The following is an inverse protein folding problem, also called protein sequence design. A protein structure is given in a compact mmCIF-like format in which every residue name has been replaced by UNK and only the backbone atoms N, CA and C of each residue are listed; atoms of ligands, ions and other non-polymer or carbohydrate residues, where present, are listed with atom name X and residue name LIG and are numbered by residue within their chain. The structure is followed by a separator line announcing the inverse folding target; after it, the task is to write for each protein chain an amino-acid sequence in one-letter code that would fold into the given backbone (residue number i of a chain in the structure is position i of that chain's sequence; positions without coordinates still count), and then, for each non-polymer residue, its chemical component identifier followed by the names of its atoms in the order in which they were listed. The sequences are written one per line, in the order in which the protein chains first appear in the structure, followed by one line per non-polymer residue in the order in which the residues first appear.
data_IF_261314837573
#
_entry.id   IF_261314837573
#
_cell.length_a   1.000
_cell.length_b   1.000
_cell.length_c   1.000
_cell.angle_alpha   90.00
_cell.angle_beta   90.00
_cell.angle_gamma   90.00
#
_symmetry.space_group_name_H-M   'P 1'
#
loop_
_entity.id
_entity.type
_entity.pdbx_description
1 polymer ?
#
# COMPACT_ATOMS: atom_id res chain seq x y z
N UNK A 1 -1.57 -22.67 -10.60
CA UNK A 1 -2.42 -23.57 -9.40
C UNK A 1 -2.39 -22.98 -8.39
N UNK A 2 -1.57 -22.47 -7.74
CA UNK A 2 -1.39 -21.87 -5.67
C UNK A 2 -2.74 -21.14 -5.68
N UNK A 3 -2.61 -19.93 -6.57
CA UNK A 3 -3.69 -19.25 -6.29
C UNK A 3 -5.26 -19.67 -5.90
N UNK A 4 -6.11 -20.21 -6.93
CA UNK A 4 -7.03 -20.54 -6.98
C UNK A 4 -7.39 -21.66 -5.26
N UNK A 5 -6.50 -22.41 -5.47
CA UNK A 5 -6.28 -23.43 -4.54
C UNK A 5 -6.31 -22.85 -3.12
N UNK A 6 -5.48 -21.94 -3.08
CA UNK A 6 -5.43 -20.33 -1.70
C UNK A 6 -6.71 -20.10 -1.66
N UNK A 7 -7.41 -19.48 -2.57
CA UNK A 7 -8.24 -18.58 -2.28
C UNK A 7 -10.15 -19.35 -1.80
N UNK A 8 -9.65 -20.76 -2.26
CA UNK A 8 -11.08 -21.79 -2.18
C UNK A 8 -11.01 -21.79 -0.40
N UNK A 9 -10.25 -22.05 0.03
CA UNK A 9 -10.10 -21.97 1.65
C UNK A 9 -9.75 -20.18 2.60
N UNK A 10 -9.17 -19.90 1.91
CA UNK A 10 -8.71 -18.33 2.70
C UNK A 10 -9.69 -17.13 1.77
N UNK A 11 -10.01 -16.54 2.61
CA UNK A 11 -10.84 -15.37 2.18
C UNK A 11 -10.08 -14.42 1.97
N UNK A 12 -10.21 -13.61 0.87
CA UNK A 12 -9.10 -12.50 0.58
C UNK A 12 -10.23 -11.04 0.44
N UNK A 13 -9.34 -10.01 1.03
CA UNK A 13 -9.77 -8.93 0.73
C UNK A 13 -8.77 -7.83 -0.47
N UNK A 14 -9.72 -7.43 -1.46
CA UNK A 14 -9.36 -7.16 -2.81
C UNK A 14 -8.84 -6.19 -2.46
N UNK A 15 -7.54 -5.16 -3.14
CA UNK A 15 -7.49 -3.63 -3.52
C UNK A 15 -6.83 -3.40 -5.28
N UNK A 16 -7.38 -2.56 -5.68
CA UNK A 16 -7.06 -2.44 -7.17
C UNK A 16 -5.85 -1.21 -6.99
N UNK A 17 -4.61 -1.39 -8.18
CA UNK A 17 -3.71 -0.57 -8.80
C UNK A 17 -3.96 -0.36 -10.30
N UNK A 18 -2.96 -0.12 -10.78
CA UNK A 18 -3.26 0.43 -12.25
C UNK A 18 -3.42 -0.34 -13.13
N UNK A 19 -2.53 -1.99 -13.41
CA UNK A 19 -2.86 -2.96 -14.14
C UNK A 19 -4.19 -3.76 -13.82
N UNK A 20 -4.88 -3.43 -12.93
CA UNK A 20 -6.33 -4.34 -12.47
C UNK A 20 -7.38 -3.46 -12.65
N UNK A 21 -6.99 -2.24 -13.06
CA UNK A 21 -7.73 -1.29 -13.32
C UNK A 21 -7.71 -1.04 -15.18
N UNK A 22 -6.60 -0.78 -15.80
CA UNK A 22 -6.57 -0.44 -17.42
C UNK A 22 -5.06 -1.04 -17.50
N UNK A 23 -4.19 0.40 -17.41
CA UNK A 23 -2.95 -0.11 -17.92
C UNK A 23 -1.74 1.03 -16.64
N UNK A 24 -0.37 0.89 -17.32
CA UNK A 24 0.48 1.47 -16.29
C UNK A 24 0.00 2.96 -16.37
N UNK A 25 0.19 3.17 -14.83
CA UNK A 25 0.08 4.82 -14.01
C UNK A 25 -1.06 5.46 -14.66
N UNK A 26 -2.18 4.83 -14.34
CA UNK A 26 -3.75 5.01 -14.74
C UNK A 26 -4.26 6.15 -13.77
N UNK A 27 -4.70 6.98 -14.57
CA UNK A 27 -5.99 8.11 -13.82
C UNK A 27 -7.04 7.96 -14.79
N UNK A 28 -8.19 8.47 -14.14
CA UNK A 28 -9.53 8.13 -15.31
C UNK A 28 -9.60 8.72 -16.03
N UNK A 29 -9.11 10.04 -16.78
CA UNK A 29 -9.16 11.44 -17.99
C UNK A 29 -7.80 10.70 -18.72
N UNK A 30 -6.71 9.84 -18.18
CA UNK A 30 -5.73 9.05 -19.05
C UNK A 30 -6.26 9.17 -20.65
N UNK A 31 -5.22 9.14 -21.37
CA UNK A 31 -5.60 8.67 -23.11
C UNK A 31 -4.62 7.39 -23.09
N UNK A 32 -5.17 6.64 -23.63
CA UNK A 32 -4.59 5.71 -24.20
C UNK A 32 -5.17 5.01 -25.17
N UNK A 33 -4.87 5.49 -26.38
CA UNK A 33 -5.44 4.99 -28.11
C UNK A 33 -5.41 3.37 -28.47
N UNK A 34 -4.51 3.00 -27.75
CA UNK A 34 -4.35 1.44 -28.04
C UNK A 34 -5.07 0.77 -27.25
N UNK A 35 -5.38 1.02 -26.35
CA UNK A 35 -6.23 0.26 -25.69
C UNK A 35 -7.81 0.03 -25.99
N UNK A 36 -8.00 1.09 -27.23
CA UNK A 36 -9.26 1.11 -27.30
C UNK A 36 -10.20 0.18 -28.54
N UNK A 37 -11.30 -0.37 -28.30
CA UNK A 37 -12.14 0.16 -27.18
C UNK A 37 -12.12 0.10 -25.38
N UNK A 38 -11.87 -0.29 -25.22
CA UNK A 38 -12.12 -0.39 -23.68
C UNK A 38 -10.73 0.98 -22.96
N UNK A 39 -11.91 1.75 -22.31
CA UNK A 39 -11.42 2.65 -21.82
C UNK A 39 -11.21 2.57 -19.97
N UNK A 40 -10.75 3.22 -19.50
CA UNK A 40 -10.30 3.65 -17.81
C UNK A 40 -11.70 2.74 -16.81
N UNK A 41 -12.94 3.53 -17.42
CA UNK A 41 -14.06 2.99 -16.36
C UNK A 41 -14.62 1.86 -16.61
N UNK A 42 -14.45 1.25 -18.42
CA UNK A 42 -14.71 -0.24 -18.80
C UNK A 42 -13.48 -1.29 -17.91
N UNK A 43 -12.38 -0.69 -17.70
CA UNK A 43 -11.58 -1.68 -17.45
C UNK A 43 -11.76 -1.94 -16.06
N UNK A 44 -12.10 -0.64 -14.92
CA UNK A 44 -12.13 -0.30 -13.83
C UNK A 44 -13.89 -1.29 -13.57
N UNK A 45 -14.71 -1.36 -14.16
CA UNK A 45 -15.93 -2.03 -14.10
C UNK A 45 -15.53 -3.53 -14.16
N UNK A 46 -14.43 -3.96 -15.28
CA UNK A 46 -14.59 -5.39 -15.11
C UNK A 46 -13.41 -5.79 -14.05
N UNK A 47 -12.69 -5.35 -13.14
CA UNK A 47 -12.14 -5.67 -12.36
C UNK A 47 -13.04 -5.49 -10.78
N UNK A 48 -14.13 -4.85 -10.96
CA UNK A 48 -14.83 -5.08 -9.82
C UNK A 48 -15.91 -6.44 -10.41
N UNK A 49 -16.35 -6.55 -10.91
CA UNK A 49 -16.81 -7.84 -11.21
C UNK A 49 -16.00 -9.16 -10.77
N UNK A 50 -14.58 -9.28 -10.99
CA UNK A 50 -13.86 -9.82 -10.92
C UNK A 50 -14.02 -10.60 -9.18
N UNK A 51 -13.62 -9.13 -8.52
CA UNK A 51 -13.44 -9.38 -6.59
C UNK A 51 -15.06 -9.61 -6.45
N UNK A 52 -14.96 -9.54 -4.83
CA UNK A 52 -16.06 -9.43 -4.08
C UNK A 52 -15.85 -8.16 -3.53
N UNK A 53 -15.54 -6.86 -4.27
CA UNK A 53 -15.50 -5.04 -3.23
C UNK A 53 -17.10 -4.72 -3.43
N UNK A 54 -17.08 -3.87 -2.29
CA UNK A 54 -18.67 -3.51 -2.03
C UNK A 54 -18.38 -2.67 -2.85
N UNK A 55 -19.86 -1.68 -2.54
CA UNK A 55 -20.42 -0.26 -3.13
C UNK A 55 -18.66 1.10 -3.29
N UNK A 56 -18.14 0.85 -2.19
CA UNK A 56 -17.06 2.09 -2.11
C UNK A 56 -15.65 0.69 -2.05
N UNK A 57 -14.26 1.29 -2.78
CA UNK A 57 -13.43 0.59 -2.80
C UNK A 57 -12.56 0.38 -1.51
N UNK A 58 -12.41 1.47 -1.15
CA UNK A 58 -11.83 2.14 -0.18
C UNK A 58 -12.80 1.71 1.39
N UNK A 59 -11.94 1.33 2.32
CA UNK A 59 -13.33 0.60 3.60
C UNK A 59 -11.66 -0.10 4.72
N UNK A 60 -12.57 0.26 5.77
CA UNK A 60 -11.63 -0.63 6.92
C UNK A 60 -12.42 -1.71 7.86
N UNK A 61 -11.58 -2.50 7.55
CA UNK A 61 -12.03 -4.28 8.82
C UNK A 61 -11.13 -4.15 10.15
N UNK A 62 -11.96 -4.31 11.12
CA UNK A 62 -11.40 -4.38 12.23
C UNK A 62 -11.44 -5.95 12.78
N UNK A 63 -10.17 -6.86 12.66
CA UNK A 63 -10.31 -7.99 13.59
C UNK A 63 -9.89 -8.28 14.83
N UNK A 64 -10.95 -8.14 15.47
CA UNK A 64 -10.75 -8.69 17.31
C UNK A 64 -10.57 -7.36 17.77
N UNK A 65 -10.20 -7.51 19.26
CA UNK A 65 -9.44 -5.91 20.29
C UNK A 65 -8.27 -5.36 19.13
N UNK A 66 -7.63 -6.31 18.27
CA UNK A 66 -6.16 -5.50 18.22
C UNK A 66 -5.76 -5.14 17.34
N UNK A 67 -6.48 -5.74 16.25
CA UNK A 67 -5.98 -5.29 14.73
C UNK A 67 -7.21 -4.30 14.10
N UNK A 68 -6.87 -3.26 13.12
CA UNK A 68 -7.93 -2.84 12.64
C UNK A 68 -7.39 -2.52 11.07
N UNK A 69 -7.17 -2.51 9.67
CA UNK A 69 -6.99 -2.50 8.38
C UNK A 69 -7.72 -1.97 7.53
N UNK A 70 -7.01 -1.15 6.64
CA UNK A 70 -7.44 0.14 6.17
C UNK A 70 -6.94 -0.45 4.36
N UNK A 71 -8.26 -0.57 3.91
CA UNK A 71 -7.56 -0.64 2.13
C UNK A 71 -8.19 0.73 1.63
N UNK A 72 -7.45 1.24 0.24
CA UNK A 72 -7.42 2.57 0.50
C UNK A 72 -7.53 2.21 -1.47
N UNK A 73 -8.25 3.56 -2.12
CA UNK A 73 -8.32 3.05 -3.39
C UNK A 73 -7.56 4.64 -4.26
N UNK A 74 -6.25 4.36 -4.61
CA UNK A 74 -5.57 4.64 -5.24
C UNK A 74 -5.61 5.71 -7.20
N UNK A 75 -6.44 4.32 -7.39
CA UNK A 75 -6.66 4.98 -9.15
C UNK A 75 -7.82 5.62 -9.77
N UNK A 76 -8.89 6.02 -8.68
CA UNK A 76 -10.29 6.36 -8.98
C UNK A 76 -10.58 7.85 -8.88
N UNK A 77 -9.98 8.23 -7.39
CA UNK A 77 -10.09 9.76 -6.90
C UNK A 77 -8.85 10.77 -7.37
N UNK A 78 -8.09 10.11 -8.46
CA UNK A 78 -6.72 10.99 -7.88
C UNK A 78 -6.75 11.93 -9.33
N UNK A 79 -6.21 12.58 -9.09
CA UNK A 79 -4.97 14.04 -10.10
C UNK A 79 -4.81 13.11 -11.53
N UNK A 80 -4.89 13.73 -12.30
CA UNK A 80 -4.09 13.23 -13.14
C UNK A 80 -2.13 13.21 -13.23
N UNK A 81 -1.56 12.25 -13.21
CA UNK A 81 -0.26 12.40 -12.98
C UNK A 81 0.47 14.00 -13.32
N UNK A 82 -0.20 14.05 -14.68
CA UNK A 82 1.06 15.38 -15.30
C UNK A 82 0.44 16.42 -14.65
N UNK A 83 -0.24 16.71 -13.97
CA UNK A 83 -0.76 17.59 -13.22
C UNK A 83 0.13 18.16 -12.18
N UNK A 84 1.03 19.47 -12.26
CA UNK A 84 1.65 19.34 -10.94
C UNK A 84 1.69 19.94 -9.48
N UNK A 85 2.46 18.76 -9.13
CA UNK A 85 2.21 18.43 -7.39
C UNK A 85 2.18 19.91 -6.67
N UNK A 86 0.71 19.70 -5.99
CA UNK A 86 0.42 21.21 -5.12
C UNK A 86 -0.46 20.37 -4.31
N UNK A 87 -1.13 21.43 -3.19
CA UNK A 87 -2.16 21.90 -1.85
C UNK A 87 -3.63 20.49 -3.01
N UNK A 88 -3.60 20.96 -4.22
CA UNK A 88 -4.87 20.47 -5.27
C UNK A 88 -4.80 19.13 -5.89
N UNK A 89 -3.73 18.77 -5.96
CA UNK A 89 -3.16 17.33 -6.69
C UNK A 89 -3.58 16.15 -5.23
N UNK A 90 -4.29 15.18 -5.51
CA UNK A 90 -4.09 13.95 -5.12
C UNK A 90 -4.49 12.87 -5.68
N UNK A 91 -3.72 11.65 -4.27
CA UNK A 91 -3.88 10.24 -5.01
C UNK A 91 -5.35 9.77 -4.61
N UNK A 92 -5.95 9.93 -3.26
CA UNK A 92 -6.84 9.70 -2.77
C UNK A 92 -8.55 10.34 -2.62
N UNK A 93 -8.33 11.65 -3.66
CA UNK A 93 -9.23 12.35 -3.20
C UNK A 93 -9.57 12.68 -1.74
N UNK A 94 -10.48 14.02 -1.69
CA UNK A 94 -10.34 14.87 -0.20
C UNK A 94 -11.56 14.17 0.61
N UNK A 95 -12.78 13.27 0.02
CA UNK A 95 -13.49 12.50 1.07
C UNK A 95 -12.78 10.87 1.33
N UNK A 96 -11.87 10.25 0.70
CA UNK A 96 -10.73 9.09 1.42
C UNK A 96 -10.05 9.44 1.97
N UNK A 97 -9.02 10.90 1.98
CA UNK A 97 -8.28 11.43 2.54
C UNK A 97 -9.05 11.93 4.07
N UNK A 98 -10.31 12.40 4.17
CA UNK A 98 -10.77 12.97 5.20
C UNK A 98 -11.46 11.64 5.87
N UNK A 99 -11.63 10.61 5.04
CA UNK A 99 -11.99 9.54 5.99
C UNK A 99 -11.01 8.82 6.47
N UNK A 100 -10.16 8.56 5.65
CA UNK A 100 -8.94 7.55 6.56
C UNK A 100 -8.32 8.75 7.51
N UNK A 101 -8.23 9.48 7.56
CA UNK A 101 -7.65 10.51 8.59
C UNK A 101 -8.76 10.14 10.17
N UNK A 102 -9.79 10.14 9.79
CA UNK A 102 -11.07 10.59 10.85
C UNK A 102 -10.83 9.29 11.61
N UNK A 103 -10.95 7.88 10.78
CA UNK A 103 -11.12 6.80 10.88
C UNK A 103 -10.21 6.03 11.65
N UNK A 104 -8.85 6.54 11.18
CA UNK A 104 -7.80 5.98 12.15
C UNK A 104 -7.49 6.53 13.36
N UNK A 105 -8.03 7.45 13.70
CA UNK A 105 -7.74 8.60 14.84
C UNK A 105 -9.04 8.08 15.88
N UNK A 106 -10.59 7.37 14.92
CA UNK A 106 -11.05 7.07 16.11
C UNK A 106 -10.88 5.18 16.30
N UNK A 107 -10.26 4.73 15.70
CA UNK A 107 -9.97 3.65 16.14
C UNK A 107 -9.51 3.25 17.57
N UNK A 108 -9.57 2.46 18.19
CA UNK A 108 -9.24 2.03 19.47
C UNK A 108 -8.12 0.31 19.52
N UNK A 109 -8.08 0.12 18.46
CA UNK A 109 -6.83 -1.03 18.26
C UNK A 109 -5.79 -0.86 18.69
N UNK A 110 -4.95 -2.51 18.96
CA UNK A 110 -3.50 -2.14 19.10
C UNK A 110 -2.77 -1.70 18.28
N UNK A 111 -3.39 -2.21 17.20
CA UNK A 111 -2.04 -1.86 15.77
C UNK A 111 -3.13 -1.19 14.53
N UNK A 112 -2.67 -0.71 13.94
CA UNK A 112 -3.28 0.40 12.68
C UNK A 112 -2.34 -0.52 11.65
N UNK A 113 -3.69 -0.94 10.72
CA UNK A 113 -3.00 -1.37 9.48
C UNK A 113 -3.35 -0.65 7.82
N UNK A 114 -2.52 0.17 7.55
CA UNK A 114 -2.63 0.73 5.89
C UNK A 114 -2.26 -0.10 4.98
N UNK A 115 -3.30 -0.89 4.42
CA UNK A 115 -2.89 -1.39 2.84
C UNK A 115 -3.05 -0.20 1.67
N UNK A 116 -1.88 -0.07 1.51
CA UNK A 116 -2.10 1.25 0.08
C UNK A 116 -1.19 0.43 -1.51
N UNK A 117 -2.04 0.36 -2.58
CA UNK A 117 -1.22 -0.20 -3.32
C UNK A 117 0.02 0.11 -4.02
N UNK A 118 0.41 1.86 -3.83
CA UNK A 118 1.45 2.22 -4.33
C UNK A 118 1.96 2.65 -3.34
N UNK A 119 3.70 2.76 -2.85
CA UNK A 119 4.47 3.38 -1.82
C UNK A 119 3.69 5.04 -1.61
N UNK A 120 4.24 5.23 -0.27
CA UNK A 120 4.21 6.25 0.69
C UNK A 120 5.42 7.09 1.23
N UNK A 121 6.47 5.95 1.91
CA UNK A 121 7.44 6.61 2.02
C UNK A 121 8.85 6.11 1.45
N UNK A 122 8.86 5.01 0.47
CA UNK A 122 9.58 4.82 -0.84
C UNK A 122 11.17 4.78 -0.10
N UNK A 123 12.20 4.93 -0.51
CA UNK A 123 12.38 5.84 -1.55
C UNK A 123 12.01 4.81 -3.01
N UNK A 124 11.72 5.73 -4.01
CA UNK A 124 11.06 5.26 -5.06
C UNK A 124 11.83 5.52 -6.03
N UNK A 125 11.83 5.33 -7.62
CA UNK A 125 12.80 5.17 -8.67
C UNK A 125 13.01 6.94 -9.42
N UNK A 126 14.01 7.07 -9.59
CA UNK A 126 14.24 8.56 -9.83
C UNK A 126 13.75 8.83 -11.66
N UNK A 127 13.30 8.15 -11.86
CA UNK A 127 12.85 8.23 -13.72
C UNK A 127 11.96 7.48 -13.94
N UNK A 128 11.23 7.68 -14.86
CA UNK A 128 9.98 6.98 -15.84
C UNK A 128 9.21 6.07 -14.31
N UNK A 129 8.68 7.03 -13.52
CA UNK A 129 7.98 6.32 -12.31
C UNK A 129 7.35 7.88 -11.67
N UNK A 130 5.90 8.33 -11.40
CA UNK A 130 5.42 9.46 -11.34
C UNK A 130 3.68 9.25 -10.58
N UNK A 131 4.12 8.13 -9.87
CA UNK A 131 2.41 7.93 -9.94
C UNK A 131 2.09 7.63 -8.76
N UNK A 132 2.79 7.87 -7.28
CA UNK A 132 2.48 7.55 -5.82
C UNK A 132 2.90 8.67 -4.74
N UNK A 133 3.00 8.50 -3.36
CA UNK A 133 3.37 9.67 -2.73
C UNK A 133 4.82 9.35 -1.83
N UNK A 134 5.26 8.46 -2.46
CA UNK A 134 7.03 8.85 -2.02
C UNK A 134 7.52 9.26 -3.50
N UNK A 135 6.93 9.67 -4.49
CA UNK A 135 7.97 10.20 -5.71
C UNK A 135 7.51 11.72 -5.99
N UNK A 136 7.88 12.33 -6.41
CA UNK A 136 7.98 13.88 -6.97
C UNK A 136 6.73 14.27 -7.00
N UNK A 137 5.82 13.69 -7.85
CA UNK A 137 4.16 13.84 -8.29
C UNK A 137 3.77 13.98 -7.53
N UNK A 138 3.12 13.37 -6.19
CA UNK A 138 2.34 13.67 -4.97
C UNK A 138 2.91 13.69 -3.48
N UNK A 139 4.53 14.67 -4.00
CA UNK A 139 4.98 14.77 -2.88
C UNK A 139 4.27 15.32 -1.73
N UNK A 140 3.50 16.15 -2.23
CA UNK A 140 2.40 16.96 -1.23
C UNK A 140 1.80 16.52 -0.33
N UNK A 141 1.12 15.62 -1.01
CA UNK A 141 -0.11 14.43 -0.20
C UNK A 141 0.32 14.06 0.48
N UNK A 142 1.91 13.38 0.06
CA UNK A 142 2.64 11.96 0.88
C UNK A 142 2.99 12.82 1.85
N UNK A 143 3.76 13.68 1.83
CA UNK A 143 4.43 14.63 2.71
C UNK A 143 3.29 14.86 4.24
N UNK A 144 2.20 15.26 3.20
CA UNK A 144 1.45 15.89 4.46
C UNK A 144 0.84 14.60 5.32
N UNK A 145 0.12 13.47 4.83
CA UNK A 145 -0.17 12.51 5.48
C UNK A 145 1.10 12.04 6.16
N UNK A 146 2.49 11.46 6.13
CA UNK A 146 3.42 11.36 6.89
C UNK A 146 3.66 12.18 7.67
N UNK A 147 3.54 13.53 7.96
CA UNK A 147 3.54 14.51 8.82
C UNK A 147 2.18 14.59 10.18
N UNK A 148 1.34 14.23 9.40
CA UNK A 148 0.03 14.11 9.89
C UNK A 148 0.21 12.88 10.66
N UNK A 149 0.84 11.49 10.56
CA UNK A 149 0.77 10.36 11.44
C UNK A 149 1.81 10.76 12.64
N UNK A 150 3.01 11.39 12.15
CA UNK A 150 3.83 12.10 13.53
C UNK A 150 2.88 13.06 14.50
N UNK A 151 2.07 14.15 13.70
CA UNK A 151 1.15 15.01 14.58
C UNK A 151 0.29 14.57 15.88
N UNK A 152 -0.20 13.33 14.89
CA UNK A 152 -0.80 12.41 16.00
C UNK A 152 -0.33 11.15 16.67
N UNK A 153 0.96 10.87 17.03
CA UNK A 153 1.37 10.42 18.03
C UNK A 153 1.14 8.61 17.35
N UNK A 154 0.86 8.49 15.96
CA UNK A 154 0.38 7.15 15.70
C UNK A 154 1.96 5.99 15.65
N UNK A 155 2.20 5.74 16.84
CA UNK A 155 3.70 4.84 17.25
C UNK A 155 3.05 3.61 16.48
N UNK A 156 1.92 3.02 16.51
CA UNK A 156 1.10 1.52 16.27
C UNK A 156 0.77 1.47 15.27
N UNK A 157 1.05 3.10 14.11
CA UNK A 157 0.14 2.58 12.29
C UNK A 157 1.55 1.87 11.60
N UNK A 158 1.03 1.54 10.68
CA UNK A 158 2.30 1.18 9.86
C UNK A 158 1.11 0.90 8.25
N UNK A 159 2.25 1.02 7.28
CA UNK A 159 1.95 0.89 5.74
C UNK A 159 2.58 -0.35 5.16
N UNK A 160 1.44 -1.23 5.10
CA UNK A 160 1.97 -2.30 3.59
C UNK A 160 1.31 -2.15 2.39
N UNK A 161 2.74 -2.14 1.80
CA UNK A 161 2.17 -1.83 0.22
C UNK A 161 2.96 -2.88 -1.24
N UNK A 162 2.13 -2.36 -2.19
CA UNK A 162 2.72 -3.62 -3.49
C UNK A 162 3.40 -2.85 -4.22
N UNK A 163 2.53 -3.05 -5.53
CA UNK A 163 3.62 -1.69 -6.93
C UNK A 163 4.64 -2.00 -7.33
N UNK A 164 5.77 -1.63 -6.32
CA UNK A 164 7.11 -1.55 -6.58
C UNK A 164 7.64 -3.24 -6.77
N UNK A 165 8.06 -3.42 -7.59
CA UNK A 165 8.63 -5.28 -7.66
C UNK A 165 10.35 -5.49 -6.71
N UNK A 166 9.78 -5.11 -5.22
CA UNK A 166 10.93 -5.37 -4.92
C UNK A 166 10.45 -5.10 -3.32
N UNK A 167 11.54 -6.04 -2.68
CA UNK A 167 10.48 -6.02 -1.04
C UNK A 167 11.35 -5.33 -0.12
N UNK A 168 11.09 -4.58 0.52
CA UNK A 168 11.76 -3.21 1.86
C UNK A 168 10.75 -3.43 3.16
N UNK A 169 11.87 -3.02 4.03
CA UNK A 169 11.11 -2.38 5.17
C UNK A 169 11.56 -1.18 5.09
N UNK A 170 10.92 -0.24 4.87
CA UNK A 170 11.57 1.61 4.92
C UNK A 170 10.63 2.18 6.12
N UNK A 171 11.77 3.17 6.79
CA UNK A 171 11.28 3.94 7.93
C UNK A 171 11.64 5.56 7.61
N UNK A 172 10.23 6.24 7.73
CA UNK A 172 10.76 7.31 7.12
C UNK A 172 11.42 8.13 8.22
N UNK A 173 12.22 9.46 7.88
CA UNK A 173 13.41 9.54 9.08
C UNK A 173 12.84 10.44 9.68
N UNK A 174 11.79 11.75 8.87
CA UNK A 174 11.37 12.81 9.40
C UNK A 174 10.30 12.38 10.46
N UNK A 175 9.46 11.02 10.22
CA UNK A 175 8.34 11.07 10.62
C UNK A 175 7.94 9.73 11.78
N UNK A 176 8.87 8.86 11.50
CA UNK A 176 9.14 7.37 12.17
C UNK A 176 8.22 6.02 11.65
N UNK A 177 7.19 6.91 10.18
CA UNK A 177 6.48 5.85 9.89
C UNK A 177 7.13 4.70 8.61
N UNK A 178 6.27 3.45 9.56
CA UNK A 178 6.87 2.43 8.68
C UNK A 178 5.96 1.93 7.64
N UNK A 179 7.01 1.31 6.52
CA UNK A 179 6.29 0.90 5.11
C UNK A 179 6.66 -0.67 5.48
N UNK A 180 6.03 -1.46 4.70
CA UNK A 180 6.41 -2.55 4.56
C UNK A 180 5.70 -2.98 2.96
N UNK A 181 6.68 -3.07 1.89
CA UNK A 181 6.81 -3.53 0.81
C UNK A 181 6.45 -4.95 0.27
N UNK A 182 5.76 -5.68 0.27
CA UNK A 182 5.68 -7.26 -0.17
C UNK A 182 5.99 -7.82 -1.53
N UNK A 183 6.70 -6.87 -2.21
CA UNK A 183 7.28 -7.11 -3.30
C UNK A 183 6.31 -7.68 -4.40
N UNK A 184 6.86 -7.93 -5.83
CA UNK A 184 6.08 -9.26 -6.56
C UNK A 184 6.12 -10.62 -5.99
N UNK A 185 4.82 -11.29 -6.43
CA UNK A 185 4.55 -12.75 -6.18
C UNK A 185 5.83 -13.41 -6.56
N UNK A 186 6.54 -13.13 -7.66
CA UNK A 186 7.64 -14.09 -8.64
C UNK A 186 8.88 -13.34 -9.00
N UNK A 187 10.21 -13.76 -8.36
CA UNK A 187 11.34 -13.67 -9.03
C UNK A 187 11.50 -13.36 -10.32
N UNK A 188 11.05 -13.23 -11.12
CA UNK A 188 10.95 -12.70 -12.70
C UNK A 188 10.69 -11.53 -12.88
N UNK A 189 9.85 -10.94 -12.11
CA UNK A 189 9.30 -9.75 -11.75
C UNK A 189 9.86 -8.56 -11.21
N UNK A 190 10.63 -8.92 -10.12
CA UNK A 190 11.84 -8.53 -9.47
C UNK A 190 12.56 -7.44 -10.00
N UNK A 191 12.19 -6.09 -9.94
CA UNK A 191 13.53 -4.94 -10.52
C UNK A 191 13.50 -3.66 -10.19
N UNK A 192 13.98 -3.10 -10.96
CA UNK A 192 14.19 -1.75 -11.11
C UNK A 192 14.37 -0.60 -9.89
N UNK A 193 14.54 -1.15 -8.81
CA UNK A 193 14.82 -0.62 -7.44
C UNK A 193 15.71 0.66 -7.90
N UNK A 194 15.70 2.12 -7.10
CA UNK A 194 16.79 2.63 -7.23
C UNK A 194 18.42 2.04 -6.70
N UNK A 195 18.19 0.89 -5.51
CA UNK A 195 19.16 0.62 -4.88
C UNK A 195 18.77 0.47 -3.25
N UNK A 196 19.44 0.01 -2.50
CA UNK A 196 19.10 0.49 -1.14
C UNK A 196 20.03 1.41 -0.68
N UNK A 197 18.45 2.49 0.18
CA UNK A 197 19.28 3.66 1.03
C UNK A 197 19.49 3.05 2.59
N UNK A 198 20.37 2.72 3.38
CA UNK A 198 20.66 2.05 4.36
C UNK A 198 20.34 3.58 5.30
N UNK A 199 19.91 4.70 5.64
CA UNK A 199 19.18 5.18 6.26
C UNK A 199 17.58 5.36 6.54
N UNK A 200 17.35 5.14 5.21
CA UNK A 200 15.56 4.80 5.12
C UNK A 200 15.31 3.26 5.13
N UNK A 201 16.00 2.10 4.61
CA UNK A 201 15.73 0.79 4.50
C UNK A 201 17.25 -0.42 4.67
N UNK A 202 16.47 -0.54 6.46
CA UNK A 202 16.60 -1.28 6.86
C UNK A 202 17.02 -3.08 6.55
N UNK A 203 15.79 -3.14 5.93
CA UNK A 203 15.84 -4.17 4.72
C UNK A 203 15.30 -3.99 3.17
N UNK A 204 15.93 -4.66 2.41
CA UNK A 204 15.73 -4.35 0.28
C UNK A 204 16.04 -5.23 0.14
N UNK A 205 15.39 -6.23 -0.74
CA UNK A 205 15.67 -7.31 -1.40
C UNK A 205 14.72 -7.59 -2.50
N UNK A 206 15.95 -7.71 -3.87
CA UNK A 206 15.21 -7.79 -5.57
C UNK A 206 15.08 -8.95 -6.01
N UNK A 207 13.76 -9.53 -5.12
CA UNK A 207 13.19 -10.49 -5.30
C UNK A 207 11.75 -11.11 -5.16
N UNK A 208 11.23 -11.72 -5.62
CA UNK A 208 9.51 -11.81 -5.30
C UNK A 208 9.53 -12.60 -3.79
N UNK A 209 8.47 -12.45 -3.15
CA UNK A 209 7.68 -13.97 -1.82
C UNK A 209 6.35 -12.76 -2.02
N UNK A 210 6.30 -12.78 -0.62
CA UNK A 210 5.35 -12.03 0.12
C UNK A 210 5.19 -11.78 1.49
N UNK A 211 4.16 -10.60 1.81
CA UNK A 211 4.48 -10.37 3.64
C UNK A 211 3.57 -10.76 4.38
N UNK A 212 3.99 -11.54 5.27
CA UNK A 212 2.70 -11.83 6.19
C UNK A 212 3.03 -10.94 7.35
N UNK A 213 1.53 -10.36 8.39
CA UNK A 213 1.19 -10.09 8.97
C UNK A 213 0.45 -10.91 10.65
N UNK A 214 1.34 -10.95 11.20
CA UNK A 214 0.69 -11.36 12.23
C UNK A 214 0.45 -10.63 13.91
N UNK A 215 -0.89 -10.34 14.65
CA UNK A 215 -1.07 -10.20 15.75
C UNK A 215 -1.44 -11.35 16.18
N UNK A 216 -1.08 -11.31 17.68
CA UNK A 216 -0.92 -12.40 18.21
C UNK A 216 -0.67 -11.57 20.13
N UNK A 217 -1.43 -11.87 20.99
CA UNK A 217 -0.96 -11.53 22.59
C UNK A 217 -0.19 -12.96 23.08
N UNK A 218 0.88 -11.78 23.54
CA UNK A 218 1.88 -12.89 24.30
C UNK A 218 1.85 -11.95 26.06
N UNK A 219 1.57 -12.88 26.97
CA UNK A 219 1.57 -12.36 28.13
C UNK A 219 0.57 -11.19 28.68
N UNK A 220 -0.43 -11.44 27.63
CA UNK A 220 -1.59 -10.67 28.00
C UNK A 220 -1.09 -9.29 27.23
N UNK A 221 -0.19 -9.08 26.53
CA UNK A 221 -0.02 -7.68 25.98
C UNK A 221 0.15 -8.57 23.90
N UNK A 222 -0.70 -7.25 23.65
CA UNK A 222 -1.04 -7.30 22.04
C UNK A 222 0.93 -7.33 21.26
N UNK A 223 1.23 -7.80 20.34
CA UNK A 223 2.32 -7.68 19.70
C UNK A 223 2.12 -8.50 17.88
N UNK A 224 2.49 -7.14 16.87
CA UNK A 224 2.42 -7.18 15.92
C UNK A 224 3.56 -8.07 15.57
N UNK A 225 4.01 -8.64 14.41
CA UNK A 225 4.80 -9.37 13.96
C UNK A 225 4.37 -9.03 12.09
N UNK A 226 5.47 -8.99 11.53
CA UNK A 226 5.80 -8.67 9.92
C UNK A 226 6.87 -9.01 9.40
N UNK A 227 6.57 -9.97 8.15
CA UNK A 227 7.86 -10.64 7.79
C UNK A 227 7.89 -10.70 6.63
N UNK A 228 8.87 -10.81 5.49
CA UNK A 228 8.80 -10.63 3.88
C UNK A 228 9.45 -12.18 3.77
N UNK A 229 8.57 -13.01 3.22
CA UNK A 229 9.57 -14.04 3.08
C UNK A 229 9.32 -14.56 1.84
N UNK A 230 10.31 -15.00 1.08
CA UNK A 230 10.30 -15.48 -0.32
C UNK A 230 9.52 -16.32 -1.09
N UNK A 231 10.06 -16.65 -2.87
CA UNK A 231 8.72 -17.37 -3.42
C UNK A 231 8.35 -18.69 -2.73
N UNK A 232 9.21 -19.51 -1.73
CA UNK A 232 9.20 -20.73 -1.39
C UNK A 232 8.88 -20.40 0.49
N UNK A 233 8.69 -19.39 0.75
CA UNK A 233 8.05 -19.14 2.47
C UNK A 233 9.03 -18.87 3.25
N UNK A 234 10.60 -19.12 3.05
CA UNK A 234 11.56 -18.62 3.67
C UNK A 234 11.36 -17.13 4.11
N UNK A 235 11.49 -16.95 5.64
CA UNK A 235 11.80 -15.35 5.92
C UNK A 235 13.27 -14.87 5.46
N UNK A 236 13.08 -13.64 4.98
CA UNK A 236 14.31 -13.29 4.80
C UNK A 236 13.98 -11.48 5.70
N UNK A 237 13.49 -11.48 6.74
CA UNK A 237 13.50 -9.84 7.44
C UNK A 237 12.27 -10.50 8.12
N UNK A 238 12.21 -10.03 9.64
CA UNK A 238 11.25 -9.98 10.64
C UNK A 238 11.58 -8.67 11.01
N UNK A 239 9.80 -7.25 11.44
CA UNK A 239 10.17 -6.81 12.24
C UNK A 239 9.33 -6.86 13.49
N UNK A 240 9.32 -6.49 14.71
CA UNK A 240 8.30 -6.78 15.61
C UNK A 240 7.98 -5.48 16.58
N UNK A 241 6.87 -5.34 16.94
CA UNK A 241 6.22 -4.54 17.99
C UNK A 241 5.33 -4.94 18.94
N UNK A 242 5.64 -4.47 20.14
CA UNK A 242 4.75 -4.74 21.57
C UNK A 242 3.71 -3.42 21.71
N UNK A 243 2.64 -4.01 21.81
CA UNK A 243 1.52 -2.42 22.34
C UNK A 243 2.72 -2.09 23.72
N UNK A 244 2.63 -0.66 23.56
CA UNK A 244 2.65 -0.08 24.81
C UNK A 244 1.92 -0.30 26.28
#
# INVERSE_FOLDING_TARGET
PRHIAFHRHMPGYWEVDDHDSWVDDCWPTKSAPWMLPLRFEQGFAIYREQVPIGRLTYRTVRWGRDLQIWLVEGRLYRSPNSMPDGPGKTIWGADQLAWLKRTILASDASFRVLVSPTPIVGPDRTRGKNDNHSNAAFATEGNHFRNWTKQHGLTNFFVCCGDRHWQYLSVDPATGLREFSCGPASDKHAGGTPGRNPKIQPFHRVKGGFLSVQVAQKGGRPAILFRHHGVRGQVFNEYRQVAD
#
